data_IF_046811976180
#
_entry.id   IF_046811976180
#
_cell.length_a   1.000
_cell.length_b   1.000
_cell.length_c   1.000
_cell.angle_alpha   90.00
_cell.angle_beta   90.00
_cell.angle_gamma   90.00
#
_symmetry.space_group_name_H-M   'P 1'
#
loop_
_entity.id
_entity.type
_entity.pdbx_description
1 polymer ?
#
# COMPACT_ATOMS: atom_id res chain seq x y z
N UNK A 1 -0.83 24.31 28.40
CA UNK A 1 -0.32 23.38 29.39
C UNK A 1 -0.70 21.73 28.55
N UNK A 2 0.10 21.42 28.09
CA UNK A 2 0.45 19.97 27.25
C UNK A 2 0.99 19.37 28.53
N UNK A 3 -0.20 18.46 28.82
CA UNK A 3 0.30 17.21 29.72
C UNK A 3 1.06 16.36 29.42
N UNK A 4 2.33 16.49 29.68
CA UNK A 4 3.18 15.63 29.38
C UNK A 4 2.64 14.10 30.13
N UNK A 5 2.00 13.19 29.14
CA UNK A 5 1.90 11.50 29.91
C UNK A 5 2.78 11.57 30.16
N UNK A 6 3.63 11.57 31.25
CA UNK A 6 5.12 10.51 31.91
C UNK A 6 4.41 8.72 31.29
N UNK A 7 5.62 8.55 30.11
CA UNK A 7 5.32 7.18 30.01
C UNK A 7 6.04 6.42 30.83
N UNK A 8 5.70 5.52 31.82
CA UNK A 8 6.10 4.91 32.57
C UNK A 8 6.88 2.90 31.70
N UNK A 9 7.02 3.50 30.38
CA UNK A 9 7.54 2.38 29.86
C UNK A 9 9.01 2.27 29.41
N UNK A 10 9.19 1.14 29.83
CA UNK A 10 10.63 0.73 29.91
C UNK A 10 11.21 1.07 28.30
N UNK A 11 12.66 1.07 28.16
CA UNK A 11 13.06 1.69 26.85
C UNK A 11 12.94 0.50 26.21
N UNK A 12 12.95 -1.04 26.57
CA UNK A 12 12.35 -1.99 25.64
C UNK A 12 10.55 -1.72 25.09
N UNK A 13 9.75 -1.55 25.75
CA UNK A 13 8.49 -1.37 25.63
C UNK A 13 8.42 0.24 24.16
N UNK A 14 9.05 0.81 24.77
CA UNK A 14 9.52 2.08 23.91
C UNK A 14 10.32 1.80 22.06
N UNK A 15 10.88 1.32 22.28
CA UNK A 15 11.75 0.75 20.92
C UNK A 15 10.30 -0.21 20.26
N UNK A 16 10.12 -1.17 21.12
CA UNK A 16 8.65 -1.88 20.25
C UNK A 16 8.02 -1.01 19.88
N UNK A 17 7.27 -0.40 20.51
CA UNK A 17 5.99 1.03 19.94
C UNK A 17 6.47 1.53 18.80
N UNK A 18 7.69 2.15 18.94
CA UNK A 18 8.22 2.38 17.46
C UNK A 18 8.35 1.69 16.35
N UNK A 19 9.19 0.32 16.60
CA UNK A 19 8.71 -0.60 15.42
C UNK A 19 7.46 -0.73 14.80
N UNK A 20 6.94 -1.13 15.53
CA UNK A 20 5.48 -1.17 15.59
C UNK A 20 4.65 -0.40 14.60
N UNK A 21 5.10 1.40 14.67
CA UNK A 21 4.29 2.44 14.57
C UNK A 21 5.33 2.39 12.90
N UNK A 22 6.65 2.25 12.82
CA UNK A 22 7.24 2.25 11.49
C UNK A 22 6.60 0.83 10.34
N UNK A 23 6.64 -0.19 11.38
CA UNK A 23 5.95 -1.88 10.46
C UNK A 23 4.68 -0.87 9.58
N UNK A 24 3.58 -0.03 10.73
CA UNK A 24 2.57 0.26 10.12
C UNK A 24 2.85 1.27 9.20
N UNK A 25 3.36 1.84 9.28
CA UNK A 25 3.80 3.01 8.34
C UNK A 25 3.96 2.55 6.89
N UNK A 26 5.16 1.61 6.77
CA UNK A 26 5.97 0.87 5.97
C UNK A 26 4.89 0.00 4.85
N UNK A 27 3.73 -0.77 5.97
CA UNK A 27 2.61 -1.51 5.70
C UNK A 27 2.07 -0.37 4.71
N UNK A 28 1.25 0.66 5.12
CA UNK A 28 0.80 1.60 4.74
C UNK A 28 1.07 2.18 2.90
N UNK A 29 2.19 2.52 2.88
CA UNK A 29 3.18 2.46 1.99
C UNK A 29 3.20 1.79 1.08
N UNK A 30 3.37 0.40 1.40
CA UNK A 30 3.38 -0.83 0.39
C UNK A 30 1.95 -0.80 -0.14
N UNK A 31 0.80 -0.95 0.59
CA UNK A 31 -0.40 -1.09 0.23
C UNK A 31 -0.97 0.00 -0.82
N UNK A 32 -0.74 1.60 -0.56
CA UNK A 32 -0.85 2.49 -1.58
C UNK A 32 -0.38 2.21 -2.90
N UNK A 33 1.21 1.52 -2.82
CA UNK A 33 1.22 1.29 -4.08
C UNK A 33 1.23 0.18 -4.97
N UNK A 34 0.78 -0.45 -4.15
CA UNK A 34 0.07 -2.37 -4.99
C UNK A 34 -0.96 -1.35 -5.20
N UNK A 35 -2.10 -1.08 -5.08
CA UNK A 35 -3.25 -0.10 -5.18
C UNK A 35 -3.32 0.33 -7.06
N UNK A 36 -2.14 1.28 -6.37
CA UNK A 36 -1.49 1.98 -8.09
C UNK A 36 -1.57 1.03 -9.05
N UNK A 37 -0.51 -0.34 -8.53
CA UNK A 37 -0.11 -0.96 -9.82
C UNK A 37 -0.80 -1.56 -10.47
N UNK A 38 -2.01 -2.35 -9.50
CA UNK A 38 -3.28 -2.98 -10.06
C UNK A 38 -3.65 -2.08 -10.91
N UNK A 39 -4.46 -0.63 -10.41
CA UNK A 39 -4.93 -0.26 -11.36
C UNK A 39 -4.02 0.09 -13.00
N UNK A 40 -3.22 0.37 -12.57
CA UNK A 40 -2.37 0.49 -13.99
C UNK A 40 -2.05 -0.52 -14.89
N UNK A 41 -2.17 -1.96 -14.32
CA UNK A 41 -2.53 -3.24 -15.01
C UNK A 41 -3.79 -3.14 -15.51
N UNK A 42 -4.77 -3.25 -14.83
CA UNK A 42 -5.92 -2.62 -15.09
C UNK A 42 -6.12 -1.66 -16.39
N UNK A 43 -5.87 -0.72 -16.20
CA UNK A 43 -6.05 0.51 -17.53
C UNK A 43 -4.97 -0.14 -18.96
N UNK A 44 -4.23 -0.44 -18.73
CA UNK A 44 -3.17 -0.54 -19.84
C UNK A 44 -3.67 -1.87 -20.47
N UNK A 45 -4.67 -2.49 -19.59
CA UNK A 45 -4.92 -4.15 -19.94
C UNK A 45 -3.99 -5.00 -19.87
N UNK A 46 -3.13 -5.11 -19.00
CA UNK A 46 -1.52 -5.84 -19.17
C UNK A 46 -1.90 -7.41 -18.45
N UNK A 47 -2.95 -7.15 -17.63
CA UNK A 47 -3.48 -8.83 -17.61
C UNK A 47 -3.81 -9.53 -19.01
N UNK A 48 -5.00 -8.76 -20.19
CA UNK A 48 -5.15 -9.15 -21.18
C UNK A 48 -3.81 -9.77 -21.67
N UNK A 49 -2.97 -8.69 -22.13
CA UNK A 49 -1.73 -9.38 -22.83
C UNK A 49 -0.92 -10.50 -22.05
N UNK A 50 -1.07 -10.73 -20.26
CA UNK A 50 -0.39 -11.84 -19.86
C UNK A 50 -1.41 -13.44 -20.26
N UNK A 51 -2.52 -12.59 -21.13
CA UNK A 51 -3.41 -14.08 -20.78
C UNK A 51 -4.58 -14.18 -20.37
N UNK A 52 -4.72 -13.62 -18.87
CA UNK A 52 -5.57 -13.62 -17.75
C UNK A 52 -7.00 -12.61 -18.76
N UNK A 53 -7.95 -13.09 -18.51
CA UNK A 53 -9.49 -12.88 -18.74
C UNK A 53 -9.70 -11.22 -17.88
N UNK A 54 -9.94 -11.41 -17.00
CA UNK A 54 -10.25 -10.63 -15.57
C UNK A 54 -8.74 -10.00 -14.94
N UNK A 55 -8.77 -9.06 -14.39
CA UNK A 55 -8.30 -8.11 -13.77
C UNK A 55 -8.36 -9.09 -12.63
N UNK A 56 -9.57 -9.37 -11.82
CA UNK A 56 -10.05 -10.53 -10.39
C UNK A 56 -8.90 -11.80 -11.13
N UNK A 57 -9.15 -12.37 -11.79
CA UNK A 57 -8.10 -13.49 -12.41
C UNK A 57 -6.61 -13.40 -11.99
N UNK A 58 -5.79 -12.18 -13.13
CA UNK A 58 -4.54 -12.21 -12.36
C UNK A 58 -4.34 -11.63 -11.23
N UNK A 59 -5.40 -10.99 -10.58
CA UNK A 59 -4.98 -11.05 -9.33
C UNK A 59 -4.85 -12.06 -8.62
N UNK A 60 -5.80 -12.80 -8.52
CA UNK A 60 -5.75 -13.92 -7.78
C UNK A 60 -5.05 -15.18 -7.81
N UNK A 61 -4.08 -14.91 -9.47
CA UNK A 61 -2.93 -15.90 -9.75
C UNK A 61 -1.70 -15.26 -9.25
N UNK A 62 -1.51 -13.90 -9.12
CA UNK A 62 -0.25 -13.51 -9.32
C UNK A 62 0.45 -12.39 -7.97
N UNK A 63 -1.27 -12.40 -7.23
CA UNK A 63 -0.90 -11.95 -5.94
C UNK A 63 -1.96 -12.66 -4.52
N UNK A 64 -2.23 -13.76 -5.21
CA UNK A 64 -3.45 -14.77 -4.34
C UNK A 64 -4.46 -13.67 -3.53
N UNK A 65 -4.85 -12.99 -4.25
CA UNK A 65 -6.21 -11.79 -3.53
C UNK A 65 -7.12 -12.44 -3.97
N UNK A 66 -8.28 -12.49 -3.44
CA UNK A 66 -9.99 -12.70 -3.11
C UNK A 66 -10.25 -11.81 -4.21
N UNK A 67 -11.46 -11.91 -4.90
CA UNK A 67 -11.94 -10.81 -5.83
C UNK A 67 -12.66 -9.67 -4.81
N UNK A 68 -12.94 -9.58 -4.19
CA UNK A 68 -13.32 -8.69 -2.87
C UNK A 68 -12.20 -7.64 -2.74
N UNK A 69 -11.34 -8.69 -2.81
CA UNK A 69 -9.74 -7.80 -2.55
C UNK A 69 -9.87 -6.52 -3.32
N UNK A 70 -9.61 -7.68 -4.98
CA UNK A 70 -8.85 -6.68 -5.98
C UNK A 70 -10.16 -5.68 -6.20
N UNK A 71 -11.22 -6.03 -5.94
CA UNK A 71 -12.18 -4.64 -5.82
C UNK A 71 -11.95 -3.58 -5.13
N UNK A 72 -11.87 -3.81 -3.93
CA UNK A 72 -11.57 -2.98 -2.59
C UNK A 72 -10.12 -1.90 -2.98
N UNK A 73 -9.20 -2.77 -3.21
CA UNK A 73 -7.89 -2.29 -3.92
C UNK A 73 -8.19 -1.59 -5.32
N UNK A 74 -8.97 -2.04 -5.90
CA UNK A 74 -9.24 -1.10 -7.73
C UNK A 74 -9.87 0.14 -6.68
N UNK A 75 -10.63 0.31 -6.13
CA UNK A 75 -11.44 1.41 -5.66
C UNK A 75 -10.53 2.24 -5.17
N UNK A 76 -9.92 2.08 -4.13
CA UNK A 76 -8.53 3.17 -3.48
C UNK A 76 -8.08 2.99 -4.36
N UNK A 77 -7.04 2.70 -5.23
CA UNK A 77 -6.73 2.88 -6.23
C UNK A 77 -7.47 4.39 -7.01
N UNK A 78 -8.66 4.25 -7.20
CA UNK A 78 -9.48 5.49 -8.40
C UNK A 78 -9.30 6.43 -6.98
N UNK A 79 -9.24 6.60 -6.19
CA UNK A 79 -9.36 7.60 -5.37
C UNK A 79 -8.28 8.43 -4.48
N UNK A 80 -6.74 7.35 -4.82
CA UNK A 80 -5.72 7.85 -4.43
C UNK A 80 -5.67 9.35 -5.56
N UNK A 81 -5.94 9.35 -6.67
CA UNK A 81 -5.59 10.99 -7.25
C UNK A 81 -5.72 11.77 -6.43
N UNK A 82 -7.07 11.66 -5.39
CA UNK A 82 -7.74 12.85 -5.08
C UNK A 82 -6.89 13.34 -3.88
N UNK A 83 -5.68 12.44 -3.65
CA UNK A 83 -5.03 12.81 -2.57
C UNK A 83 -3.66 13.50 -2.68
N UNK A 84 -3.19 14.61 -2.85
CA UNK A 84 -2.24 14.82 -3.82
C UNK A 84 -0.81 14.43 -3.21
N UNK A 85 -0.80 14.67 -1.66
CA UNK A 85 0.43 13.89 -1.19
C UNK A 85 1.30 12.56 -1.61
N UNK A 86 -0.26 11.69 -1.93
CA UNK A 86 -0.10 10.55 -2.49
C UNK A 86 0.78 9.93 -3.46
N UNK A 87 -0.37 10.58 -4.77
CA UNK A 87 0.37 10.98 -6.30
C UNK A 87 1.53 11.01 -6.20
N UNK A 88 1.88 11.81 -5.45
CA UNK A 88 3.29 12.36 -5.40
C UNK A 88 4.70 11.62 -4.69
N UNK A 89 4.14 10.83 -3.54
CA UNK A 89 5.03 9.80 -2.91
C UNK A 89 5.03 8.53 -3.68
N UNK A 90 4.34 8.44 -4.68
CA UNK A 90 4.52 7.33 -5.59
C UNK A 90 4.95 7.84 -6.61
N UNK A 91 5.07 8.87 -7.34
CA UNK A 91 5.74 9.29 -8.49
C UNK A 91 6.98 9.58 -8.53
N UNK A 92 7.18 10.10 -6.99
CA UNK A 92 9.13 10.52 -6.72
C UNK A 92 9.78 9.79 -6.29
N UNK A 93 9.62 8.39 -6.20
CA UNK A 93 10.12 7.33 -5.93
C UNK A 93 10.36 7.07 -4.31
N UNK A 94 10.14 7.76 -3.55
CA UNK A 94 10.02 8.03 -2.04
C UNK A 94 9.52 6.97 -1.81
N UNK A 95 8.89 5.92 -2.25
CA UNK A 95 8.60 4.38 -1.86
C UNK A 95 9.63 3.58 -3.23
N UNK A 96 10.54 3.62 -2.39
CA UNK A 96 11.87 2.96 -3.00
C UNK A 96 11.76 1.46 -3.06
N UNK A 97 12.32 1.03 -4.02
CA UNK A 97 12.34 -0.20 -4.15
C UNK A 97 13.73 -0.70 -4.77
N UNK A 98 14.87 -0.04 -3.25
CA UNK A 98 16.22 -0.30 -3.83
C UNK A 98 16.84 -0.93 -2.13
N UNK A 99 15.83 -1.20 -1.69
CA UNK A 99 16.46 -2.40 -0.46
C UNK A 99 15.92 -3.90 -0.59
N UNK A 100 16.75 -4.80 -0.76
CA UNK A 100 16.17 -6.01 -1.01
C UNK A 100 15.37 -6.82 0.01
#
# INVERSE_FOLDING_TARGET
MSESISTSATPAELALHHKFVESVQQLKRSLVRSCHYLLQIQNRKVHCVLGYRTIAEYAAAEAGLTRAQCDSFLVLARRLPLLPSVAAGVENGDLNWSQA
#
